data_IF_091137633136
#
_entry.id   IF_091137633136
#
_cell.length_a   1.000
_cell.length_b   1.000
_cell.length_c   1.000
_cell.angle_alpha   90.00
_cell.angle_beta   90.00
_cell.angle_gamma   90.00
#
_symmetry.space_group_name_H-M   'P 1'
#
loop_
_entity.id
_entity.type
_entity.pdbx_description
1 polymer ?
#
# COMPACT_ATOMS: atom_id res chain seq x y z
N UNK A 1 16.73 -72.41 92.80
CA UNK A 1 16.03 -71.03 92.08
C UNK A 1 16.22 -70.95 90.61
N UNK A 2 15.49 -70.82 90.24
CA UNK A 2 15.69 -70.45 88.23
C UNK A 2 15.88 -69.45 88.18
N UNK A 3 16.79 -68.90 87.70
CA UNK A 3 16.98 -67.30 86.83
C UNK A 3 17.25 -67.33 85.40
N UNK A 4 16.03 -67.01 84.71
CA UNK A 4 16.10 -67.36 83.39
C UNK A 4 16.57 -65.77 82.51
N UNK A 5 17.29 -65.64 81.59
CA UNK A 5 17.70 -64.71 80.86
C UNK A 5 18.17 -64.87 79.41
N UNK A 6 18.54 -64.00 78.51
CA UNK A 6 17.42 -63.14 77.78
C UNK A 6 17.29 -63.53 76.17
N UNK A 7 16.29 -63.50 75.27
CA UNK A 7 16.68 -63.13 74.00
C UNK A 7 17.43 -62.30 73.04
N UNK A 8 18.43 -62.85 72.55
CA UNK A 8 19.28 -61.95 71.85
C UNK A 8 18.57 -61.04 70.57
N UNK A 9 18.66 -59.67 70.68
CA UNK A 9 18.43 -58.61 69.62
C UNK A 9 18.60 -59.13 68.13
N UNK A 10 18.03 -59.08 67.26
CA UNK A 10 18.22 -59.66 65.80
C UNK A 10 19.35 -58.35 65.00
N UNK A 11 20.60 -59.09 64.19
CA UNK A 11 21.75 -58.50 63.65
C UNK A 11 21.57 -57.55 62.81
N UNK A 12 21.59 -56.07 63.58
CA UNK A 12 21.95 -54.84 62.52
C UNK A 12 22.75 -55.09 61.42
N UNK A 13 21.52 -55.24 60.57
CA UNK A 13 22.46 -55.02 59.03
C UNK A 13 23.27 -53.89 59.19
N UNK A 14 24.88 -54.35 58.69
CA UNK A 14 25.72 -53.43 58.40
C UNK A 14 25.71 -52.34 57.21
N UNK A 15 24.88 -51.10 57.58
CA UNK A 15 25.37 -50.30 56.56
C UNK A 15 26.62 -50.18 56.19
N UNK A 16 26.84 -50.66 54.87
CA UNK A 16 27.72 -50.21 54.09
C UNK A 16 27.95 -48.55 53.81
N UNK A 17 28.89 -47.91 54.11
CA UNK A 17 29.07 -46.92 53.74
C UNK A 17 29.75 -46.65 52.40
N UNK A 18 29.11 -45.89 51.67
CA UNK A 18 30.16 -45.37 50.48
C UNK A 18 31.54 -44.74 50.58
N UNK A 19 32.07 -45.44 49.41
CA UNK A 19 33.44 -45.39 49.13
C UNK A 19 33.59 -44.23 48.48
N UNK A 20 34.74 -43.38 48.30
CA UNK A 20 35.03 -41.61 47.57
C UNK A 20 34.94 -42.27 46.02
N UNK A 21 35.49 -43.55 45.57
CA UNK A 21 35.03 -43.95 44.30
C UNK A 21 33.47 -43.86 43.27
N UNK A 22 32.83 -44.43 44.31
CA UNK A 22 31.58 -44.61 44.18
C UNK A 22 30.75 -42.90 44.32
N UNK A 23 31.19 -41.46 45.30
CA UNK A 23 30.53 -41.00 45.00
C UNK A 23 31.18 -39.70 43.98
N UNK A 24 32.49 -40.07 43.85
CA UNK A 24 33.38 -39.50 42.05
C UNK A 24 32.66 -40.28 41.12
N UNK A 25 32.05 -41.42 41.10
CA UNK A 25 31.67 -41.89 39.79
C UNK A 25 29.83 -41.58 39.50
N UNK A 26 29.49 -41.51 40.88
CA UNK A 26 27.73 -40.65 40.99
C UNK A 26 27.65 -39.56 40.31
N UNK A 27 28.80 -38.70 40.87
CA UNK A 27 29.01 -36.87 40.24
C UNK A 27 29.43 -36.99 38.73
N UNK A 28 30.12 -38.20 38.35
CA UNK A 28 30.72 -37.91 37.22
C UNK A 28 29.77 -38.14 36.59
N UNK A 29 28.69 -39.10 36.36
CA UNK A 29 27.25 -39.74 35.78
C UNK A 29 26.74 -38.64 36.04
N UNK A 30 26.22 -37.92 36.66
CA UNK A 30 25.40 -36.69 37.49
C UNK A 30 25.59 -35.33 36.09
N UNK A 31 26.70 -35.08 36.26
CA UNK A 31 27.47 -34.13 35.71
C UNK A 31 27.19 -34.40 34.20
N UNK A 32 27.44 -35.73 33.73
CA UNK A 32 27.22 -36.15 32.31
C UNK A 32 25.94 -36.02 31.67
N UNK A 33 25.06 -36.65 32.61
CA UNK A 33 23.61 -36.77 32.38
C UNK A 33 23.09 -35.13 32.08
N UNK A 34 23.41 -34.31 33.32
CA UNK A 34 23.35 -32.69 33.40
C UNK A 34 23.51 -32.19 31.87
N UNK A 35 24.47 -32.75 31.24
CA UNK A 35 25.33 -31.94 30.45
C UNK A 35 24.50 -32.26 28.59
N UNK A 36 24.34 -33.45 28.71
CA UNK A 36 23.12 -34.24 27.88
C UNK A 36 21.85 -33.59 27.58
N UNK A 37 21.26 -33.61 28.62
CA UNK A 37 20.09 -32.78 28.89
C UNK A 37 20.06 -31.86 28.53
N UNK A 38 21.03 -30.90 29.18
CA UNK A 38 21.08 -29.42 28.52
C UNK A 38 21.37 -29.13 27.03
N UNK A 39 21.80 -30.18 26.51
CA UNK A 39 22.06 -30.07 25.10
C UNK A 39 21.18 -30.40 24.00
N UNK A 40 20.15 -31.24 25.15
CA UNK A 40 18.97 -31.37 23.87
C UNK A 40 18.10 -30.53 24.58
N UNK A 41 17.95 -29.18 25.31
CA UNK A 41 17.35 -28.67 25.97
C UNK A 41 17.29 -27.33 25.13
N UNK A 42 18.77 -27.19 25.07
CA UNK A 42 19.90 -25.93 23.92
C UNK A 42 18.77 -26.04 22.41
N UNK A 43 19.11 -27.42 22.15
CA UNK A 43 19.07 -27.48 20.69
C UNK A 43 17.14 -27.69 20.79
N UNK A 44 16.26 -27.92 21.34
CA UNK A 44 14.83 -28.01 21.27
C UNK A 44 14.38 -26.29 21.70
N UNK A 45 15.02 -25.89 22.46
CA UNK A 45 14.38 -24.12 22.40
C UNK A 45 14.60 -23.06 21.22
N UNK A 46 16.10 -23.60 20.82
CA UNK A 46 16.63 -23.04 19.12
C UNK A 46 15.44 -23.53 18.30
N UNK A 47 15.29 -24.91 18.42
CA UNK A 47 14.08 -25.45 17.43
C UNK A 47 12.53 -24.52 17.46
N UNK A 48 12.14 -24.81 18.90
CA UNK A 48 11.07 -23.49 18.98
C UNK A 48 11.26 -22.36 18.71
N UNK A 49 12.12 -21.73 18.88
CA UNK A 49 12.64 -20.17 18.55
C UNK A 49 12.49 -19.96 16.82
N UNK A 50 13.24 -20.60 16.35
CA UNK A 50 13.22 -20.98 14.97
C UNK A 50 11.89 -21.32 14.38
N UNK A 51 11.15 -22.14 14.88
CA UNK A 51 9.82 -22.32 14.31
C UNK A 51 8.61 -21.27 14.69
N UNK A 52 8.56 -20.39 15.78
CA UNK A 52 7.75 -19.35 16.21
C UNK A 52 8.29 -18.38 15.04
N UNK A 53 9.10 -17.83 14.92
CA UNK A 53 9.98 -16.71 13.88
C UNK A 53 9.21 -16.62 12.66
N UNK A 54 9.96 -18.02 11.92
CA UNK A 54 8.98 -18.55 10.81
C UNK A 54 7.40 -18.22 10.48
N UNK A 55 6.78 -18.65 11.51
CA UNK A 55 5.34 -19.21 11.78
C UNK A 55 5.08 -17.61 11.52
N UNK A 56 5.47 -16.35 12.58
CA UNK A 56 5.08 -14.90 12.47
C UNK A 56 5.83 -14.63 11.50
N UNK A 57 6.82 -14.44 10.40
CA UNK A 57 7.30 -13.71 8.94
C UNK A 57 6.22 -14.24 7.96
N UNK A 58 5.31 -16.18 8.83
CA UNK A 58 4.52 -16.55 7.51
C UNK A 58 2.98 -15.57 7.59
N UNK A 59 2.05 -14.71 8.99
CA UNK A 59 1.63 -14.14 9.06
C UNK A 59 1.67 -12.80 8.28
N UNK A 60 2.74 -12.13 8.74
CA UNK A 60 3.08 -10.53 8.59
C UNK A 60 3.25 -10.69 6.83
N UNK A 61 4.05 -11.67 6.09
CA UNK A 61 3.88 -11.73 4.54
C UNK A 61 2.54 -12.07 3.51
N UNK A 62 2.21 -13.20 4.37
CA UNK A 62 0.65 -12.62 3.84
C UNK A 62 -0.42 -11.70 4.54
N UNK A 63 -0.39 -11.09 5.19
CA UNK A 63 -1.10 -9.85 5.35
C UNK A 63 -0.67 -8.80 4.97
N UNK A 64 0.68 -8.89 4.67
CA UNK A 64 1.42 -7.44 3.43
C UNK A 64 0.38 -8.07 2.25
N UNK A 65 1.08 -8.84 1.83
CA UNK A 65 0.50 -9.19 0.33
C UNK A 65 -1.14 -8.84 0.11
N UNK A 66 -1.35 -9.62 1.06
CA UNK A 66 -3.40 -8.71 0.82
C UNK A 66 -3.63 -7.93 1.24
N UNK A 67 -3.16 -6.99 1.81
CA UNK A 67 -3.57 -6.01 1.73
C UNK A 67 -2.65 -4.56 0.31
N UNK A 68 -1.94 -5.04 0.33
CA UNK A 68 -1.22 -4.32 -1.23
C UNK A 68 -2.33 -4.93 -2.49
N UNK A 69 -2.28 -6.03 -2.56
CA UNK A 69 -3.69 -6.62 -3.64
C UNK A 69 -4.92 -6.07 -3.14
N UNK A 70 -5.75 -6.25 -2.23
CA UNK A 70 -6.98 -5.07 -1.76
C UNK A 70 -6.45 -3.66 -2.19
N UNK A 71 -5.67 -2.85 -2.17
CA UNK A 71 -5.59 -1.51 -2.75
C UNK A 71 -5.48 -1.59 -4.15
N UNK A 72 -4.64 -2.61 -4.68
CA UNK A 72 -4.44 -2.51 -6.43
C UNK A 72 -5.84 -2.96 -6.98
N UNK A 73 -6.17 -3.93 -6.21
CA UNK A 73 -7.99 -4.25 -7.13
C UNK A 73 -8.78 -2.93 -7.14
N UNK A 74 -8.77 -1.77 -6.42
CA UNK A 74 -9.43 -0.86 -6.64
C UNK A 74 -8.81 0.37 -7.45
N UNK A 75 -7.26 0.34 -7.65
CA UNK A 75 -6.68 1.23 -8.63
C UNK A 75 -7.50 1.36 -9.64
N UNK A 76 -7.43 2.63 -10.26
CA UNK A 76 -8.32 3.77 -10.84
C UNK A 76 -9.63 3.93 -11.21
N UNK A 77 -10.34 3.46 -9.68
CA UNK A 77 -11.40 3.72 -9.78
C UNK A 77 -12.19 5.35 -9.49
N UNK A 78 -12.75 5.10 -10.70
CA UNK A 78 -13.40 7.02 -11.04
C UNK A 78 -12.97 7.79 -12.01
N UNK A 79 -11.43 7.01 -12.82
CA UNK A 79 -11.18 7.77 -13.83
C UNK A 79 -10.64 7.13 -14.67
N UNK A 80 -10.21 5.90 -14.31
CA UNK A 80 -9.24 4.76 -15.43
C UNK A 80 -9.87 4.43 -16.82
N UNK A 81 -11.04 4.50 -16.93
CA UNK A 81 -12.34 4.32 -17.61
C UNK A 81 -12.78 5.08 -18.43
N UNK A 82 -12.48 5.91 -18.81
CA UNK A 82 -12.72 7.19 -19.50
C UNK A 82 -12.46 7.70 -20.99
N UNK A 83 -10.88 8.07 -21.08
CA UNK A 83 -9.92 7.75 -22.01
C UNK A 83 -8.27 8.30 -21.81
N UNK A 84 -7.76 7.13 -22.16
CA UNK A 84 -6.33 6.87 -22.15
C UNK A 84 -5.41 8.06 -22.34
N UNK A 85 -5.72 9.02 -23.04
CA UNK A 85 -5.45 10.71 -23.62
C UNK A 85 -5.03 11.67 -22.17
N UNK A 86 -5.62 11.68 -21.27
CA UNK A 86 -5.95 12.13 -19.71
C UNK A 86 -4.57 11.38 -19.09
N UNK A 87 -4.57 10.02 -19.28
CA UNK A 87 -3.50 9.26 -18.52
C UNK A 87 -2.36 9.71 -18.27
N UNK A 88 -1.50 9.93 -17.37
CA UNK A 88 -0.43 10.20 -17.23
C UNK A 88 -0.04 11.85 -17.40
N UNK A 89 -0.94 12.90 -17.05
CA UNK A 89 -1.13 13.72 -16.82
C UNK A 89 -0.45 14.44 -15.47
N UNK A 90 0.17 15.30 -15.61
CA UNK A 90 0.89 15.85 -14.31
C UNK A 90 -0.39 16.49 -13.29
N UNK A 91 -0.82 16.52 -12.78
CA UNK A 91 -2.36 16.78 -11.95
C UNK A 91 -1.42 17.54 -10.46
N UNK A 92 -1.67 19.00 -10.89
CA UNK A 92 -1.49 19.77 -9.91
C UNK A 92 -2.76 19.51 -8.20
N UNK A 93 -2.45 20.12 -7.45
CA UNK A 93 -3.00 19.59 -6.37
C UNK A 93 -2.67 20.62 -5.22
N UNK A 94 -3.54 20.74 -3.92
CA UNK A 94 -3.24 21.26 -3.29
C UNK A 94 -4.30 20.95 -1.60
N UNK A 95 -3.42 20.99 -0.55
CA UNK A 95 -4.16 21.05 0.55
C UNK A 95 -3.96 22.20 1.23
N UNK A 96 -5.02 22.57 2.00
CA UNK A 96 -4.66 23.09 3.15
C UNK A 96 -4.15 22.89 4.46
N UNK A 97 -4.34 22.23 4.82
CA UNK A 97 -4.75 21.73 6.73
C UNK A 97 -3.95 20.61 6.26
N UNK A 98 -3.43 19.74 7.12
CA UNK A 98 -2.26 18.72 7.46
C UNK A 98 -0.95 18.10 6.76
N UNK A 99 -1.13 18.89 5.44
CA UNK A 99 0.06 18.52 4.62
C UNK A 99 1.30 19.82 4.41
N UNK A 100 2.57 19.20 4.28
CA UNK A 100 3.41 20.07 3.59
C UNK A 100 4.10 19.43 2.84
N UNK A 101 4.79 19.63 1.75
CA UNK A 101 4.11 21.66 1.33
C UNK A 101 2.81 21.13 0.91
N UNK A 102 1.38 22.21 0.98
CA UNK A 102 0.41 22.27 0.67
C UNK A 102 0.16 22.13 -0.41
N UNK A 103 0.77 22.55 -1.41
CA UNK A 103 1.08 21.96 -3.17
C UNK A 103 1.76 21.02 -3.42
N UNK A 104 1.83 20.00 -4.43
CA UNK A 104 2.44 19.07 -4.52
C UNK A 104 1.75 18.66 -6.35
N UNK A 105 2.24 17.98 -6.93
CA UNK A 105 2.09 16.76 -8.16
C UNK A 105 2.18 15.22 -7.88
N UNK A 106 1.39 15.04 -8.99
CA UNK A 106 1.18 13.17 -9.18
C UNK A 106 0.93 12.86 -10.64
N UNK A 107 1.39 12.03 -11.09
CA UNK A 107 0.89 11.71 -12.48
C UNK A 107 -0.98 11.26 -12.25
N UNK A 108 -1.50 11.23 -13.01
CA UNK A 108 -2.96 10.46 -13.18
C UNK A 108 -2.52 9.37 -13.81
N UNK A 109 -2.56 8.34 -13.02
CA UNK A 109 -2.53 6.89 -13.30
C UNK A 109 -3.04 6.25 -11.92
N UNK A 110 -3.35 5.04 -12.32
CA UNK A 110 -3.82 4.02 -11.44
C UNK A 110 -3.05 3.79 -10.29
N UNK A 111 -1.51 3.09 -10.89
CA UNK A 111 -0.43 3.11 -10.11
C UNK A 111 0.64 3.55 -10.54
N UNK A 112 1.73 4.08 -9.45
CA UNK A 112 2.95 4.28 -9.89
C UNK A 112 3.96 3.65 -9.27
N UNK A 113 4.96 2.96 -9.63
CA UNK A 113 5.79 2.31 -9.23
C UNK A 113 7.02 3.22 -9.16
N UNK A 114 7.95 3.07 -8.35
CA UNK A 114 9.32 3.96 -8.28
C UNK A 114 10.19 3.90 -7.54
N UNK A 115 11.45 3.63 -8.84
CA UNK A 115 12.50 2.64 -8.66
C UNK A 115 12.02 0.95 -8.54
N UNK A 116 11.12 0.80 -8.34
CA UNK A 116 10.81 -0.84 -8.06
C UNK A 116 10.60 -1.23 -6.96
N UNK A 117 10.39 -0.22 -6.01
CA UNK A 117 10.39 -0.55 -4.63
C UNK A 117 9.36 0.17 -3.66
N UNK A 118 8.98 1.17 -4.23
CA UNK A 118 7.31 2.15 -3.79
C UNK A 118 6.67 1.91 -4.38
N UNK A 119 5.50 1.57 -4.11
CA UNK A 119 4.37 1.79 -5.25
C UNK A 119 3.04 2.50 -4.17
N UNK A 120 2.48 3.30 -5.38
CA UNK A 120 1.76 4.17 -5.24
C UNK A 120 0.29 3.45 -6.20
N UNK A 121 -1.01 3.67 -5.12
CA UNK A 121 -2.13 3.10 -5.59
C UNK A 121 -3.01 4.74 -5.45
N UNK A 122 -3.18 5.33 -6.46
CA UNK A 122 -4.63 5.77 -6.67
C UNK A 122 -6.32 5.24 -7.00
N UNK A 123 -6.73 5.92 -5.92
CA UNK A 123 -8.36 4.91 -6.23
C UNK A 123 -9.37 6.41 -5.57
N UNK A 124 -10.40 6.31 -6.32
CA UNK A 124 -11.76 7.25 -6.03
C UNK A 124 -12.48 6.22 -4.50
N UNK A 125 -13.42 7.13 -4.56
CA UNK A 125 -14.41 6.58 -3.44
C UNK A 125 -15.59 7.06 -3.74
N UNK A 126 -16.29 7.66 -5.37
CA UNK A 126 -17.41 7.58 -5.77
C UNK A 126 -18.75 6.44 -5.14
N UNK A 127 -19.53 7.05 -4.82
CA UNK A 127 -20.46 5.94 -4.67
C UNK A 127 -21.63 5.56 -5.49
N UNK A 128 -21.40 6.69 -6.45
CA UNK A 128 -22.86 6.95 -7.40
C UNK A 128 -22.34 5.93 -8.85
N UNK A 129 -20.79 5.40 -9.09
CA UNK A 129 -20.58 4.46 -10.20
C UNK A 129 -20.75 6.01 -11.70
N UNK A 130 -20.51 6.74 -10.98
CA UNK A 130 -20.23 8.23 -11.97
C UNK A 130 -18.83 8.42 -11.77
N UNK A 131 -18.19 8.69 -13.24
CA UNK A 131 -16.85 8.36 -13.59
C UNK A 131 -16.03 10.03 -13.58
N UNK A 132 -17.49 10.61 -14.57
CA UNK A 132 -16.95 12.00 -14.73
C UNK A 132 -18.05 12.52 -15.97
N UNK A 133 -17.74 14.01 -16.42
CA UNK A 133 -18.72 14.50 -17.43
C UNK A 133 -17.68 15.84 -18.02
N UNK A 134 -17.69 15.90 -19.25
CA UNK A 134 -17.42 17.05 -19.77
C UNK A 134 -17.99 18.36 -20.23
N UNK A 135 -17.32 19.06 -20.21
CA UNK A 135 -17.31 20.67 -19.79
C UNK A 135 -16.65 21.52 -20.83
N UNK A 136 -17.71 22.44 -21.40
CA UNK A 136 -17.32 23.35 -22.60
C UNK A 136 -16.73 24.67 -22.27
N UNK A 137 -16.77 25.00 -21.16
CA UNK A 137 -15.89 26.45 -20.76
C UNK A 137 -15.06 26.07 -19.05
N UNK A 138 -14.19 26.59 -18.76
CA UNK A 138 -13.94 27.03 -17.66
C UNK A 138 -13.42 28.33 -17.06
N UNK A 139 -14.07 29.38 -16.12
CA UNK A 139 -13.85 29.97 -15.97
C UNK A 139 -14.32 30.88 -14.70
N UNK A 140 -13.14 31.11 -14.12
CA UNK A 140 -13.02 31.86 -12.18
C UNK A 140 -13.54 30.88 -11.28
N UNK A 141 -13.26 29.48 -11.50
CA UNK A 141 -13.84 28.72 -10.74
C UNK A 141 -15.49 27.58 -10.78
N UNK A 142 -15.75 28.10 -12.12
CA UNK A 142 -17.09 27.61 -12.62
C UNK A 142 -16.68 26.99 -14.21
N UNK A 143 -17.78 25.55 -14.16
CA UNK A 143 -17.44 24.66 -14.93
C UNK A 143 -18.87 24.55 -15.48
N UNK A 144 -18.80 25.21 -17.20
CA UNK A 144 -20.15 25.09 -17.99
C UNK A 144 -20.25 23.74 -18.30
N UNK A 145 -21.18 22.93 -17.72
CA UNK A 145 -21.62 21.34 -18.48
C UNK A 145 -21.46 21.20 -19.53
N UNK A 146 -21.71 20.54 -20.02
CA UNK A 146 -21.47 20.09 -21.91
C UNK A 146 -23.33 19.45 -21.69
N UNK A 147 -23.58 18.60 -20.79
CA UNK A 147 -24.97 17.99 -20.92
C UNK A 147 -25.13 18.24 -19.45
N UNK A 148 -24.95 17.77 -18.54
CA UNK A 148 -25.23 17.91 -17.03
C UNK A 148 -24.19 17.51 -16.16
N UNK A 149 -24.52 18.46 -14.84
CA UNK A 149 -23.83 18.33 -14.02
C UNK A 149 -24.22 17.12 -12.66
N UNK A 150 -25.48 16.05 -13.06
CA UNK A 150 -25.30 15.32 -12.41
C UNK A 150 -24.15 14.22 -12.20
N UNK A 151 -24.22 14.21 -10.95
CA UNK A 151 -23.50 13.03 -10.12
C UNK A 151 -22.08 13.77 -9.75
N UNK A 152 -21.97 14.80 -9.78
CA UNK A 152 -21.04 15.82 -8.47
C UNK A 152 -21.86 16.20 -7.60
N UNK A 153 -21.05 16.07 -6.56
CA UNK A 153 -22.30 16.68 -5.29
C UNK A 153 -20.91 17.59 -4.63
N UNK A 154 -21.46 18.35 -4.01
CA UNK A 154 -20.73 19.08 -3.31
C UNK A 154 -19.89 18.68 -1.82
N UNK A 155 -18.74 18.97 -2.21
CA UNK A 155 -17.54 17.98 -1.43
C UNK A 155 -17.16 16.42 -2.22
N UNK A 156 -17.45 16.32 -3.42
CA UNK A 156 -17.06 15.76 -3.94
C UNK A 156 -15.17 16.39 -4.85
N UNK A 157 -14.24 15.06 -4.34
CA UNK A 157 -12.95 15.57 -5.22
C UNK A 157 -12.71 14.71 -6.38
N UNK A 158 -12.46 16.06 -7.99
CA UNK A 158 -12.64 15.61 -9.21
C UNK A 158 -11.27 15.88 -9.67
N UNK A 159 -10.83 15.58 -10.62
CA UNK A 159 -9.59 15.95 -11.38
C UNK A 159 -10.15 16.46 -12.56
N UNK A 160 -9.74 18.22 -12.62
CA UNK A 160 -10.03 18.76 -14.60
C UNK A 160 -9.17 18.92 -15.40
N UNK A 161 -9.14 18.17 -16.66
CA UNK A 161 -8.36 18.44 -17.59
C UNK A 161 -8.76 19.57 -19.01
N UNK A 162 -7.78 19.69 -19.23
CA UNK A 162 -7.86 20.31 -20.79
C UNK A 162 -7.44 20.08 -22.06
N UNK A 163 -8.55 19.52 -22.87
CA UNK A 163 -8.15 19.37 -24.19
C UNK A 163 -7.11 20.25 -24.89
N UNK A 164 -7.69 21.01 -24.75
CA UNK A 164 -5.82 22.03 -25.70
C UNK A 164 -4.47 22.75 -24.57
N UNK A 165 -4.62 21.76 -23.89
CA UNK A 165 -3.56 21.10 -22.92
C UNK A 165 -3.42 20.16 -22.16
N UNK A 166 -2.75 18.86 -22.48
CA UNK A 166 -2.97 17.98 -21.67
C UNK A 166 -2.13 17.93 -20.81
N UNK A 167 -1.08 19.41 -20.54
CA UNK A 167 -0.25 19.21 -19.18
C UNK A 167 -1.06 19.99 -17.95
N UNK A 168 -2.33 20.62 -18.59
CA UNK A 168 -3.42 21.30 -17.43
C UNK A 168 -4.21 20.24 -16.84
N UNK A 169 -3.87 19.78 -15.54
CA UNK A 169 -4.94 18.66 -14.85
C UNK A 169 -4.37 19.48 -13.18
N UNK A 170 -5.98 19.46 -12.77
CA UNK A 170 -5.96 20.24 -11.26
C UNK A 170 -6.45 19.22 -10.80
N UNK A 171 -6.36 19.00 -9.34
CA UNK A 171 -7.28 18.14 -8.56
C UNK A 171 -7.77 19.23 -7.38
N UNK A 172 -9.11 19.21 -7.99
CA UNK A 172 -9.67 20.21 -6.62
C UNK A 172 -11.44 19.68 -5.89
N UNK A 173 -11.80 20.32 -5.18
CA UNK A 173 -12.93 19.80 -4.33
C UNK A 173 -14.19 20.87 -5.06
N UNK A 174 -14.99 20.11 -4.98
CA UNK A 174 -16.26 20.66 -5.56
C UNK A 174 -17.36 21.66 -4.22
N UNK A 175 -17.57 22.79 -4.82
CA UNK A 175 -18.33 23.69 -4.00
C UNK A 175 -19.77 23.16 -4.47
N UNK A 176 -20.13 23.24 -5.57
CA UNK A 176 -21.49 23.28 -5.91
C UNK A 176 -21.78 22.45 -7.02
N UNK A 177 -22.69 21.47 -7.13
CA UNK A 177 -23.13 20.87 -8.42
C UNK A 177 -24.29 20.33 -8.42
N UNK A 178 -24.44 19.10 -8.51
CA UNK A 178 -26.08 18.66 -8.68
C UNK A 178 -26.86 18.79 -7.50
N UNK A 179 -28.50 18.84 -7.66
CA UNK A 179 -29.10 20.00 -6.79
C UNK A 179 -28.58 21.51 -5.98
N UNK A 180 -27.69 22.43 -6.56
CA UNK A 180 -27.35 23.33 -6.04
C UNK A 180 -28.22 24.51 -7.24
N UNK A 181 -28.82 25.33 -6.19
CA UNK A 181 -29.47 26.77 -6.90
C UNK A 181 -28.72 27.84 -6.90
N UNK A 182 -29.11 28.46 -8.16
CA UNK A 182 -28.55 30.02 -8.31
C UNK A 182 -29.63 31.08 -8.17
N UNK A 183 -29.28 32.02 -8.03
CA UNK A 183 -30.27 33.11 -8.06
C UNK A 183 -30.23 33.76 -9.60
N UNK A 184 -31.25 33.59 -10.40
CA UNK A 184 -31.38 33.60 -11.69
C UNK A 184 -31.88 35.51 -11.96
N UNK A 185 -31.85 35.72 -12.93
CA UNK A 185 -32.11 37.47 -13.32
C UNK A 185 -33.63 37.41 -12.96
N UNK A 186 -33.71 38.29 -12.01
CA UNK A 186 -35.32 38.43 -11.53
C UNK A 186 -35.26 37.74 -9.56
N UNK A 187 -34.25 37.32 -8.97
CA UNK A 187 -34.41 36.98 -8.00
C UNK A 187 -35.00 35.59 -7.73
N UNK A 188 -35.21 35.19 -8.47
CA UNK A 188 -35.99 33.55 -8.13
C UNK A 188 -34.77 32.48 -8.43
N UNK A 189 -34.77 31.80 -7.55
CA UNK A 189 -33.73 29.91 -7.06
C UNK A 189 -34.02 29.32 -8.43
N UNK A 190 -33.15 29.10 -9.50
CA UNK A 190 -32.97 28.25 -10.40
C UNK A 190 -31.96 27.42 -10.37
N UNK A 191 -32.33 25.81 -10.79
CA UNK A 191 -31.03 24.88 -10.66
C UNK A 191 -30.00 25.42 -11.21
N UNK A 192 -28.76 25.50 -10.94
CA UNK A 192 -27.64 25.41 -11.65
C UNK A 192 -26.94 23.98 -12.56
N UNK A 193 -26.89 24.79 -13.81
CA UNK A 193 -26.32 23.97 -14.55
C UNK A 193 -25.22 23.09 -14.53
N UNK A 194 -24.13 24.40 -13.81
CA UNK A 194 -22.71 23.89 -13.51
C UNK A 194 -22.25 23.57 -12.52
N UNK A 195 -21.01 23.44 -12.48
CA UNK A 195 -20.39 22.55 -11.15
C UNK A 195 -19.23 24.08 -10.87
N UNK A 196 -19.34 24.04 -9.64
CA UNK A 196 -18.51 25.21 -8.90
C UNK A 196 -17.31 24.64 -8.14
N UNK A 197 -16.27 24.93 -8.10
CA UNK A 197 -15.17 25.10 -7.52
C UNK A 197 -14.52 26.91 -6.79
N UNK A 198 -15.37 26.85 -5.83
CA UNK A 198 -14.71 28.39 -4.88
C UNK A 198 -13.99 28.57 -3.52
N UNK A 199 -13.46 29.28 -3.28
CA UNK A 199 -12.58 29.26 -2.29
C UNK A 199 -13.35 29.52 -0.76
N UNK A 200 -14.46 30.02 -1.30
CA UNK A 200 -15.61 30.28 0.27
C UNK A 200 -15.88 29.21 0.57
N UNK A 201 -16.92 29.44 2.03
CA UNK A 201 -17.20 28.23 2.65
C UNK A 201 -18.50 27.68 1.39
N UNK A 202 -19.02 26.27 1.88
CA UNK A 202 -19.98 25.70 1.20
C UNK A 202 -20.93 24.77 1.74
N UNK A 203 -22.16 24.29 1.72
CA UNK A 203 -22.59 23.29 2.60
C UNK A 203 -21.86 22.00 1.72
N UNK A 204 -21.61 20.72 2.70
CA UNK A 204 -21.58 19.93 1.95
C UNK A 204 -22.13 18.63 1.94
N UNK A 205 -22.18 18.22 1.04
CA UNK A 205 -23.75 17.15 0.51
C UNK A 205 -24.14 16.09 1.40
N UNK A 206 -22.51 15.21 2.45
CA UNK A 206 -22.23 14.39 3.22
C UNK A 206 -22.71 14.57 4.22
N UNK A 207 -22.56 16.12 4.83
CA UNK A 207 -22.32 16.25 6.07
C UNK A 207 -23.43 16.86 6.92
N UNK A 208 -23.92 17.63 5.33
CA UNK A 208 -24.90 19.12 5.46
C UNK A 208 -24.20 20.01 6.26
N UNK A 209 -23.08 20.14 6.87
CA UNK A 209 -22.27 21.06 7.64
C UNK A 209 -21.96 22.22 6.75
N UNK A 210 -21.80 23.42 6.88
CA UNK A 210 -21.23 24.47 6.13
C UNK A 210 -19.46 24.18 6.34
N UNK A 211 -18.52 24.10 5.81
CA UNK A 211 -17.19 23.49 5.59
C UNK A 211 -16.28 24.68 4.47
N UNK A 212 -15.17 24.92 5.09
CA UNK A 212 -14.46 25.44 4.04
C UNK A 212 -13.87 23.95 2.93
N UNK A 213 -13.33 24.54 1.83
CA UNK A 213 -12.88 23.41 0.97
C UNK A 213 -11.37 23.63 1.35
N UNK A 214 -10.80 22.30 1.44
CA UNK A 214 -9.29 22.16 1.54
C UNK A 214 -8.52 22.29 0.57
N UNK A 215 -9.31 22.02 -0.85
CA UNK A 215 -8.41 21.60 -2.27
C UNK A 215 -8.37 22.72 -2.85
N UNK A 216 -9.17 23.75 -2.78
CA UNK A 216 -9.36 24.89 -3.59
C UNK A 216 -8.25 25.82 -3.26
N UNK A 217 -7.37 25.84 -2.71
CA UNK A 217 -5.90 27.27 -2.76
C UNK A 217 -4.80 27.17 -3.38
N UNK A 218 -3.83 27.93 -3.00
CA UNK A 218 -2.85 27.81 -3.60
C UNK A 218 -2.74 28.37 -4.87
N UNK A 219 -1.02 28.58 -5.64
CA UNK A 219 -0.87 29.02 -6.77
C UNK A 219 -1.47 27.92 -7.76
N UNK A 220 -2.37 26.91 -7.23
CA UNK A 220 -2.76 25.60 -8.27
C UNK A 220 -4.53 26.77 -8.65
N UNK A 221 -5.05 27.45 -7.78
CA UNK A 221 -6.23 27.76 -8.47
C UNK A 221 -5.98 29.11 -9.54
N UNK A 222 -4.75 29.53 -9.76
CA UNK A 222 -4.41 30.21 -10.32
C UNK A 222 -5.14 29.74 -12.25
N UNK A 223 -4.76 28.34 -12.21
CA UNK A 223 -5.49 27.53 -13.58
C UNK A 223 -6.75 28.20 -13.89
N UNK A 224 -7.74 28.60 -12.94
CA UNK A 224 -8.93 28.73 -13.02
C UNK A 224 -9.47 30.47 -12.60
N UNK A 225 -8.42 31.10 -12.49
CA UNK A 225 -8.45 32.33 -11.98
C UNK A 225 -8.50 33.57 -13.61
N UNK A 226 -9.74 34.14 -13.27
CA UNK A 226 -10.38 34.62 -14.94
C UNK A 226 -9.86 35.61 -15.33
N UNK A 227 -8.48 35.95 -14.84
CA UNK A 227 -7.83 37.04 -15.31
C UNK A 227 -6.32 36.81 -16.64
N UNK A 228 -5.86 35.37 -16.78
CA UNK A 228 -5.03 34.65 -17.09
C UNK A 228 -5.33 33.48 -17.66
N UNK A 229 -5.59 32.75 -16.98
CA UNK A 229 -5.33 31.03 -17.04
C UNK A 229 -6.85 30.71 -16.95
N UNK A 230 -7.21 29.54 -17.81
CA UNK A 230 -8.49 28.96 -17.76
C UNK A 230 -8.12 27.03 -17.70
N UNK A 231 -8.72 25.91 -17.33
CA UNK A 231 -8.73 24.72 -18.27
C UNK A 231 -9.48 24.87 -19.54
N UNK A 232 -9.94 25.36 -20.03
CA UNK A 232 -10.83 25.92 -21.60
C UNK A 232 -12.15 24.73 -21.28
N UNK A 233 -11.65 23.75 -22.61
CA UNK A 233 -13.03 22.30 -22.14
C UNK A 233 -11.96 21.42 -22.01
N UNK A 234 -12.89 20.32 -21.74
CA UNK A 234 -12.10 19.06 -21.03
C UNK A 234 -13.46 18.03 -20.37
N UNK A 235 -12.55 17.74 -19.43
CA UNK A 235 -13.47 16.62 -18.54
C UNK A 235 -13.21 16.66 -17.04
N UNK A 236 -14.21 16.58 -15.99
CA UNK A 236 -14.21 16.40 -15.09
C UNK A 236 -14.34 14.78 -14.55
N UNK A 237 -13.36 14.66 -14.13
CA UNK A 237 -13.42 13.09 -13.21
C UNK A 237 -13.47 13.08 -11.99
N UNK A 238 -14.60 12.43 -11.56
CA UNK A 238 -15.35 12.16 -10.37
C UNK A 238 -14.43 11.14 -9.56
N UNK A 239 -13.32 11.60 -8.48
CA UNK A 239 -12.88 10.43 -7.52
C UNK A 239 -13.91 10.45 -6.02
N UNK A 240 -14.67 11.11 -6.43
CA UNK A 240 -15.96 11.18 -4.63
C UNK A 240 -15.14 12.14 -3.86
N UNK A 241 -15.90 11.94 -2.25
CA UNK A 241 -15.78 12.67 -1.20
C UNK A 241 -14.23 12.15 -0.34
N UNK A 242 -13.75 11.06 -0.53
CA UNK A 242 -12.55 10.69 0.28
C UNK A 242 -11.61 9.53 -0.68
N UNK A 243 -11.14 10.23 -1.91
CA UNK A 243 -9.92 9.59 -3.21
C UNK A 243 -8.71 9.76 -1.92
N UNK A 244 -8.03 8.04 -2.18
CA UNK A 244 -6.92 7.93 -1.91
C UNK A 244 -5.79 7.85 -2.83
N UNK A 245 -4.46 8.24 -2.42
CA UNK A 245 -3.03 7.62 -2.96
C UNK A 245 -2.13 7.00 -2.46
N UNK A 246 -2.27 5.83 -1.99
CA UNK A 246 -1.54 5.12 -1.12
C UNK A 246 -0.39 5.03 -1.35
N UNK A 247 0.14 5.17 -0.59
CA UNK A 247 2.18 4.82 -0.55
C UNK A 247 2.12 3.57 -0.11
N UNK A 248 3.07 2.69 -0.88
CA UNK A 248 3.35 1.43 0.39
C UNK A 248 5.25 1.13 0.16
N UNK A 249 5.81 1.23 0.82
CA UNK A 249 7.13 1.10 1.03
C UNK A 249 7.48 0.16 2.10
N UNK A 250 8.73 -0.40 2.30
CA UNK A 250 9.53 -0.28 3.55
C UNK A 250 10.54 0.36 3.71
N UNK A 251 10.40 0.37 5.11
CA UNK A 251 11.15 1.33 6.28
C UNK A 251 11.50 0.84 7.40
N UNK A 252 12.48 0.46 8.25
CA UNK A 252 12.85 0.10 8.93
C UNK A 252 12.12 -2.05 9.40
N UNK A 253 12.39 -2.19 7.90
CA UNK A 253 11.79 -4.06 8.19
C UNK A 253 10.07 -4.14 8.41
N UNK A 254 9.52 -2.58 8.33
CA UNK A 254 8.10 -2.73 8.23
C UNK A 254 7.33 -2.50 6.83
N UNK A 255 6.31 -3.39 6.77
CA UNK A 255 5.77 -2.33 5.40
C UNK A 255 5.18 -1.06 6.31
N UNK A 256 5.22 -0.18 5.62
CA UNK A 256 4.40 1.43 5.59
C UNK A 256 3.42 2.05 4.75
N UNK A 257 2.49 1.96 5.34
CA UNK A 257 1.29 3.09 4.54
C UNK A 257 1.27 4.19 4.94
N UNK A 258 1.11 5.79 3.72
CA UNK A 258 0.05 6.65 4.29
C UNK A 258 -0.95 7.16 2.71
N UNK A 259 -1.52 8.27 2.91
CA UNK A 259 -2.36 8.66 2.07
C UNK A 259 -1.64 10.22 1.69
N UNK A 260 -0.97 10.24 0.66
CA UNK A 260 -0.30 10.78 -0.46
C UNK A 260 -0.70 11.91 -0.70
N UNK A 261 -2.79 11.86 -0.98
CA UNK A 261 -3.49 13.14 -1.29
C UNK A 261 -3.52 13.84 -0.16
N UNK A 262 -3.41 13.16 1.37
CA UNK A 262 -3.99 13.86 2.46
C UNK A 262 -2.93 14.33 3.68
N UNK A 263 -1.44 13.51 3.21
CA UNK A 263 -0.70 13.42 4.69
C UNK A 263 0.79 13.30 3.62
N UNK A 264 1.57 13.46 4.57
CA UNK A 264 3.09 13.77 4.48
C UNK A 264 3.88 12.33 4.82
N UNK A 265 4.81 11.86 4.14
CA UNK A 265 5.20 10.63 4.79
C UNK A 265 5.69 10.21 6.13
N UNK A 266 5.76 11.20 7.05
CA UNK A 266 6.09 11.31 8.67
C UNK A 266 4.30 10.71 9.50
N UNK A 267 3.43 10.62 8.42
CA UNK A 267 2.17 10.41 9.05
C UNK A 267 1.96 8.72 8.68
N UNK A 268 3.02 7.95 7.90
CA UNK A 268 2.85 6.52 7.99
C UNK A 268 3.03 5.75 8.72
N UNK A 269 1.72 4.28 8.30
CA UNK A 269 1.16 3.43 9.62
C UNK A 269 2.01 2.18 8.97
N UNK A 270 2.55 1.08 10.33
CA UNK A 270 2.94 0.12 10.03
C UNK A 270 1.82 -1.15 10.05
N UNK A 271 1.76 -1.79 8.54
CA UNK A 271 0.30 -2.38 8.22
C UNK A 271 1.32 -4.38 8.05
N UNK A 272 2.69 -4.68 8.29
CA UNK A 272 2.92 -5.35 8.60
C UNK A 272 4.34 -5.44 9.19
N UNK A 273 4.90 -6.40 10.17
CA UNK A 273 6.30 -6.40 10.49
C UNK A 273 7.23 -7.26 9.80
N UNK A 274 8.42 -7.25 9.91
CA UNK A 274 9.46 -8.44 9.13
C UNK A 274 9.21 -8.63 7.80
N UNK A 275 9.00 -7.32 7.74
CA UNK A 275 9.11 -7.70 5.55
C UNK A 275 10.30 -6.61 5.39
N UNK A 276 11.31 -7.17 4.78
CA UNK A 276 12.72 -6.91 4.03
C UNK A 276 12.68 -5.99 3.02
N UNK A 277 12.06 -6.60 2.16
CA UNK A 277 12.34 -6.06 0.42
C UNK A 277 10.69 -6.16 -0.04
N UNK A 278 10.06 -4.98 -0.33
CA UNK A 278 9.00 -5.08 -1.35
C UNK A 278 8.90 -4.72 -2.71
N UNK A 279 9.27 -5.15 -3.68
CA UNK A 279 9.54 -5.19 -5.39
C UNK A 279 8.25 -5.26 -6.38
N UNK A 280 8.45 -4.35 -6.72
CA UNK A 280 7.09 -4.42 -7.86
C UNK A 280 7.39 -4.11 -9.39
N UNK A 281 6.40 -4.52 -10.48
CA UNK A 281 6.28 -4.39 -11.95
C UNK A 281 4.85 -4.11 -12.35
N UNK A 282 5.32 -3.48 -13.52
CA UNK A 282 4.40 -3.11 -14.59
C UNK A 282 3.94 -4.14 -15.68
N UNK A 283 3.28 -4.82 -15.77
CA UNK A 283 2.51 -5.84 -17.02
C UNK A 283 1.79 -4.91 -18.35
N UNK A 284 2.42 -4.70 -19.13
CA UNK A 284 2.28 -3.74 -20.34
C UNK A 284 1.69 -4.75 -21.31
N UNK A 285 0.90 -4.91 -21.88
CA UNK A 285 0.63 -5.77 -23.33
C UNK A 285 1.29 -5.38 -24.76
N UNK A 286 2.45 -5.25 -24.47
CA UNK A 286 3.22 -4.64 -25.66
C UNK A 286 3.18 -4.84 -27.09
N UNK A 287 2.82 -6.38 -27.02
CA UNK A 287 2.22 -6.87 -28.88
C UNK A 287 1.05 -6.84 -29.35
N UNK A 288 -0.15 -6.52 -28.25
CA UNK A 288 -1.37 -6.51 -28.24
C UNK A 288 -1.88 -7.24 -28.07
N UNK A 289 -1.47 -8.66 -27.81
CA UNK A 289 -2.01 -9.93 -27.79
C UNK A 289 -3.41 -10.12 -26.76
N UNK A 290 -3.54 -9.10 -25.95
CA UNK A 290 -4.72 -9.12 -24.48
C UNK A 290 -3.69 -9.88 -23.73
N UNK A 291 -3.11 -10.28 -23.48
CA UNK A 291 -1.76 -10.95 -22.12
C UNK A 291 -0.65 -10.29 -21.75
N UNK A 292 -0.37 -10.68 -20.98
CA UNK A 292 1.32 -10.68 -20.44
C UNK A 292 1.74 -11.66 -20.27
N UNK A 293 2.31 -12.24 -21.58
CA UNK A 293 3.14 -13.34 -21.49
C UNK A 293 4.56 -13.59 -22.01
N UNK A 294 4.78 -12.64 -21.99
CA UNK A 294 6.62 -12.62 -21.94
C UNK A 294 7.14 -11.43 -20.97
N UNK A 295 8.59 -12.22 -20.91
CA UNK A 295 9.65 -11.64 -19.39
C UNK A 295 9.52 -9.87 -19.56
N UNK A 296 10.23 -9.72 -21.19
CA UNK A 296 10.23 -8.13 -21.07
C UNK A 296 8.71 -7.26 -21.27
N UNK A 297 7.71 -7.80 -21.29
CA UNK A 297 6.62 -6.98 -21.00
C UNK A 297 6.08 -6.60 -19.32
N UNK A 298 6.89 -6.65 -18.57
CA UNK A 298 7.91 -6.92 -17.09
C UNK A 298 8.72 -5.67 -16.89
N UNK A 299 8.14 -4.63 -16.41
CA UNK A 299 8.87 -3.64 -16.25
C UNK A 299 8.77 -2.61 -15.05
N UNK A 300 9.78 -2.28 -14.20
CA UNK A 300 9.74 -1.28 -12.78
C UNK A 300 10.17 0.13 -13.30
N UNK A 301 10.45 0.38 -14.44
CA UNK A 301 11.07 2.12 -15.15
C UNK A 301 9.38 2.72 -15.18
N UNK A 302 9.90 3.60 -14.49
CA UNK A 302 8.67 4.90 -14.03
C UNK A 302 8.55 5.05 -16.06
N UNK A 303 9.65 5.73 -16.70
CA UNK A 303 10.12 5.70 -17.67
C UNK A 303 9.02 5.22 -19.11
N UNK A 304 8.07 3.71 -18.62
CA UNK A 304 7.09 3.24 -19.35
C UNK A 304 5.52 3.98 -18.95
N UNK A 305 5.27 4.55 -18.04
CA UNK A 305 4.45 5.34 -17.82
C UNK A 305 4.33 6.35 -18.55
N UNK A 306 4.28 6.81 -19.79
CA UNK A 306 4.16 7.36 -20.87
C UNK A 306 2.97 7.14 -22.25
N UNK A 307 2.43 8.08 -22.26
CA UNK A 307 1.31 7.46 -24.02
C UNK A 307 2.22 7.22 -24.65
N UNK A 308 2.13 6.19 -25.46
CA UNK A 308 0.62 5.22 -25.92
C UNK A 308 0.44 3.97 -24.40
N UNK A 309 1.63 3.75 -23.92
CA UNK A 309 1.82 2.84 -22.80
C UNK A 309 0.91 2.71 -21.79
N UNK A 310 0.07 3.51 -21.58
CA UNK A 310 -0.86 3.73 -20.18
C UNK A 310 -2.28 3.09 -20.82
N UNK A 311 -2.19 3.04 -22.31
CA UNK A 311 -3.36 2.32 -22.52
C UNK A 311 -2.91 0.54 -22.97
N UNK A 312 -2.23 0.38 -22.89
CA UNK A 312 -1.70 -0.63 -22.58
C UNK A 312 -1.84 -1.41 -21.17
N UNK A 313 -1.41 -1.27 -20.20
CA UNK A 313 -1.12 -1.36 -18.56
C UNK A 313 -2.61 -2.19 -17.97
N UNK A 314 -2.10 -3.17 -18.01
CA UNK A 314 -3.02 -4.63 -17.50
C UNK A 314 -2.71 -5.15 -16.19
N UNK A 315 -1.78 -5.09 -15.97
CA UNK A 315 -1.47 -5.58 -14.33
C UNK A 315 -0.10 -5.20 -13.42
N UNK A 316 0.05 -5.50 -12.14
CA UNK A 316 0.74 -4.94 -11.76
C UNK A 316 1.09 -6.16 -10.89
N UNK A 317 2.72 -6.69 -11.31
CA UNK A 317 3.09 -7.66 -10.16
C UNK A 317 4.19 -7.09 -9.05
N UNK A 318 3.88 -7.68 -8.04
CA UNK A 318 4.83 -7.66 -6.42
C UNK A 318 5.26 -8.52 -5.80
N UNK A 319 6.10 -8.31 -5.27
CA UNK A 319 6.59 -9.56 -4.45
C UNK A 319 7.30 -8.83 -3.08
N UNK A 320 6.74 -9.49 -1.87
CA UNK A 320 7.02 -9.26 -0.76
C UNK A 320 8.31 -10.28 0.01
N UNK A 321 9.53 -10.07 0.46
CA UNK A 321 10.30 -10.68 0.76
C UNK A 321 10.20 -10.51 2.61
N UNK A 322 10.06 -11.52 3.00
CA UNK A 322 9.73 -11.74 4.54
C UNK A 322 10.87 -12.33 4.87
N UNK A 323 11.60 -11.81 6.61
CA UNK A 323 12.64 -12.06 7.00
C UNK A 323 12.21 -12.94 8.11
N UNK A 324 12.94 -14.00 8.44
CA UNK A 324 12.81 -14.82 9.88
C UNK A 324 13.69 -13.62 11.32
N UNK A 325 12.91 -13.28 12.16
CA UNK A 325 13.98 -13.05 12.80
C UNK A 325 14.91 -13.20 13.90
N UNK A 326 14.71 -14.56 13.88
CA UNK A 326 15.84 -15.38 14.45
C UNK A 326 17.06 -15.89 14.02
N UNK A 327 18.18 -15.03 13.92
CA UNK A 327 19.49 -15.28 13.38
C UNK A 327 19.93 -16.97 13.53
N UNK A 328 20.68 -17.51 12.58
CA UNK A 328 20.75 -18.83 12.50
C UNK A 328 22.40 -18.65 12.76
N UNK A 329 23.28 -19.55 13.82
CA UNK A 329 24.81 -19.59 13.44
C UNK A 329 25.06 -20.17 12.06
N UNK A 330 24.41 -21.41 11.65
CA UNK A 330 25.03 -22.12 10.44
C UNK A 330 24.30 -20.91 9.47
N UNK A 331 24.45 -20.94 8.15
CA UNK A 331 23.91 -20.44 6.96
C UNK A 331 23.17 -21.59 6.55
N UNK A 332 22.16 -20.73 6.40
CA UNK A 332 20.72 -21.30 6.03
C UNK A 332 20.07 -21.05 4.97
N UNK A 333 20.63 -20.38 4.52
CA UNK A 333 19.69 -19.77 3.08
C UNK A 333 21.42 -19.84 2.19
N UNK A 334 21.40 -20.55 0.96
CA UNK A 334 22.58 -20.47 -0.17
C UNK A 334 22.64 -19.92 -1.30
N UNK A 335 21.07 -19.11 -1.41
CA UNK A 335 20.79 -18.00 -2.87
C UNK A 335 20.04 -16.76 -1.85
N UNK A 336 20.20 -15.93 -3.06
CA UNK A 336 19.34 -14.64 -2.83
C UNK A 336 17.78 -15.57 -3.29
N UNK A 337 16.91 -15.39 -2.06
CA UNK A 337 15.48 -15.57 -2.68
C UNK A 337 15.29 -15.06 -4.06
N UNK A 338 14.30 -15.22 -4.78
CA UNK A 338 13.95 -15.38 -6.07
C UNK A 338 12.56 -15.07 -6.25
N UNK A 339 11.95 -14.55 -6.97
CA UNK A 339 10.88 -13.58 -7.89
C UNK A 339 10.48 -13.61 -9.17
N UNK A 340 9.44 -13.72 -9.26
CA UNK A 340 8.60 -13.37 -10.91
C UNK A 340 8.75 -14.69 -11.58
N UNK A 341 8.44 -16.21 -10.79
CA UNK A 341 8.28 -17.57 -10.83
C UNK A 341 9.72 -17.68 -11.57
N UNK A 342 10.36 -17.04 -10.79
CA UNK A 342 12.31 -17.51 -9.87
C UNK A 342 13.25 -16.47 -11.08
N UNK A 343 12.30 -16.23 -12.09
CA UNK A 343 13.07 -15.31 -13.24
C UNK A 343 14.14 -13.78 -12.39
N UNK A 344 13.75 -13.81 -11.41
CA UNK A 344 14.64 -12.61 -10.84
C UNK A 344 14.87 -12.91 -9.49
N UNK A 345 16.00 -12.39 -8.81
CA UNK A 345 16.65 -11.98 -7.84
C UNK A 345 16.51 -11.33 -6.54
N UNK A 346 16.06 -11.24 -5.48
CA UNK A 346 16.10 -9.84 -4.73
C UNK A 346 17.60 -9.66 -4.20
N UNK A 347 17.86 -8.27 -4.31
CA UNK A 347 19.27 -7.85 -4.20
C UNK A 347 19.75 -7.42 -2.51
N UNK A 348 20.12 -9.03 -2.26
CA UNK A 348 20.76 -8.79 -0.32
C UNK A 348 21.79 -8.01 -0.14
N UNK A 349 22.20 -7.23 -1.05
CA UNK A 349 24.08 -6.46 -0.89
C UNK A 349 25.14 -7.39 -1.04
N UNK A 350 26.35 -6.54 -0.13
CA UNK A 350 27.43 -7.51 -0.37
C UNK A 350 27.78 -8.10 0.52
N UNK A 351 27.02 -7.91 1.88
CA UNK A 351 27.83 -8.96 3.50
C UNK A 351 26.95 -10.26 2.82
N UNK A 352 27.15 -11.63 3.78
CA UNK A 352 27.01 -12.68 4.08
C UNK A 352 26.16 -12.81 4.99
N UNK A 353 25.75 -12.05 5.77
CA UNK A 353 25.20 -12.14 6.92
C UNK A 353 23.47 -12.56 6.99
N UNK A 354 23.02 -11.95 5.36
CA UNK A 354 22.08 -12.60 5.19
C UNK A 354 21.94 -13.99 5.05
N UNK A 355 22.95 -14.44 4.86
CA UNK A 355 22.49 -16.28 4.80
C UNK A 355 22.05 -16.85 6.10
N UNK A 356 22.11 -16.39 6.74
CA UNK A 356 21.74 -17.02 8.46
C UNK A 356 20.73 -16.72 8.62
N UNK A 357 19.64 -15.97 7.92
CA UNK A 357 18.48 -16.34 8.17
C UNK A 357 17.72 -16.77 7.39
N UNK A 358 16.24 -16.85 7.37
CA UNK A 358 15.31 -18.14 6.95
C UNK A 358 14.92 -16.62 5.61
N UNK A 359 14.10 -16.73 4.91
CA UNK A 359 13.59 -16.15 4.31
C UNK A 359 11.92 -16.76 3.56
N UNK A 360 11.38 -16.05 3.42
CA UNK A 360 10.04 -16.32 2.18
C UNK A 360 9.79 -15.09 0.72
N UNK A 361 9.38 -15.78 0.05
CA UNK A 361 8.47 -14.82 -0.77
C UNK A 361 7.46 -14.84 -1.33
N UNK A 362 6.52 -14.04 -1.11
CA UNK A 362 5.24 -13.72 -1.33
C UNK A 362 5.16 -12.60 -2.41
N UNK A 363 4.70 -13.37 -3.64
CA UNK A 363 4.32 -12.31 -5.19
C UNK A 363 3.03 -12.90 -5.19
N UNK A 364 2.48 -12.10 -6.14
CA UNK A 364 1.05 -11.63 -7.04
C UNK A 364 1.13 -11.00 -8.08
N UNK A 365 0.65 -11.44 -9.27
CA UNK A 365 0.20 -10.80 -10.50
C UNK A 365 -1.38 -10.31 -10.33
N UNK A 366 -1.48 -8.99 -10.14
CA UNK A 366 -2.88 -8.42 -9.99
C UNK A 366 -3.36 -7.48 -10.92
N UNK A 367 -4.56 -8.03 -11.74
CA UNK A 367 -4.74 -7.34 -12.75
C UNK A 367 -5.72 -6.04 -12.72
N UNK A 368 -5.39 -4.59 -13.31
CA UNK A 368 -5.63 -3.25 -13.38
C UNK A 368 -7.39 -3.44 -13.63
N UNK A 369 -8.33 -4.19 -12.99
CA UNK A 369 -9.35 -4.33 -13.50
C UNK A 369 -9.98 -2.79 -14.28
N UNK A 370 -10.16 -2.02 -13.39
CA UNK A 370 -10.75 -0.43 -14.08
C UNK A 370 -10.20 -0.17 -15.43
N UNK A 371 -9.02 -0.41 -15.49
CA UNK A 371 -8.48 0.22 -16.92
C UNK A 371 -8.28 -0.87 -18.18
N UNK A 372 -8.73 -2.27 -17.50
CA UNK A 372 -8.86 -2.81 -18.94
C UNK A 372 -10.77 -2.84 -19.01
N UNK A 373 -11.24 -2.95 -17.79
CA UNK A 373 -12.85 -2.75 -18.62
C UNK A 373 -13.22 -1.39 -19.12
N UNK A 374 -12.35 -0.49 -18.85
CA UNK A 374 -12.77 0.95 -19.27
C UNK A 374 -12.18 1.51 -20.99
N UNK A 375 -11.14 0.71 -20.96
CA UNK A 375 -11.11 0.40 -22.38
C UNK A 375 -11.61 -0.13 -23.70
N UNK A 376 -12.25 -0.57 -23.23
CA UNK A 376 -13.26 -1.63 -23.82
C UNK A 376 -14.78 -1.01 -24.06
N UNK A 377 -14.98 -0.02 -23.78
CA UNK A 377 -16.04 0.76 -24.08
C UNK A 377 -15.94 1.92 -25.01
#
# INVERSE_FOLDING_TARGET
MTVQAPRRPPPHGRVSGFTIIEIMIGLAIGLLTLLAIYQLFATSEGRRRSTAAVSQAQTAGALALFAIERDIRSAGLGFAGLESAYLGCAVQAYKRSDRNPASYTFPLVPVEIIGGKELRVLTGSSANMFIGARYSASASGVFTMERSNAGFQAGDVVVGTSDSDASKCLLMEITAGAGSSITGPGGVAEDDPSVRHMSSAYTSFYTGASVTPERNGGSSVDMLDGGATSLGEGWLFSLGHQPTRNVWRVKDNQLMRYNFLDEADTKSVAVAEDVLQMVAEYGFDKDGSGKIDKDDEWTSSDAALVAPNLGRLMAVRVAILVRSSQYEREPVTAAAPRWANGSKSFDMGSEEDWKHFRYRVYESAIPLRNTIWGQQQ
#
